data_IF_758626715414
#
_entry.id   IF_758626715414
#
_cell.length_a   1.000
_cell.length_b   1.000
_cell.length_c   1.000
_cell.angle_alpha   90.00
_cell.angle_beta   90.00
_cell.angle_gamma   90.00
#
_symmetry.space_group_name_H-M   'P 1'
#
loop_
_entity.id
_entity.type
_entity.pdbx_description
1 polymer ?
#
# COMPACT_ATOMS: atom_id res chain seq x y z
N UNK A 1 13.38 5.87 5.55
CA UNK A 1 13.73 5.53 4.22
C UNK A 1 12.01 4.85 3.59
N UNK A 2 11.89 5.29 2.51
CA UNK A 2 10.31 5.02 1.66
C UNK A 2 10.81 3.66 0.75
N UNK A 3 9.84 2.95 0.88
CA UNK A 3 10.08 2.53 -0.97
C UNK A 3 8.81 2.99 -1.27
N UNK A 4 8.95 3.24 -2.48
CA UNK A 4 7.84 3.64 -3.80
C UNK A 4 7.80 2.89 -4.79
N UNK A 5 6.45 2.06 -5.46
CA UNK A 5 6.33 1.30 -6.52
C UNK A 5 4.75 1.89 -7.44
N UNK A 6 4.79 1.38 -8.76
CA UNK A 6 4.00 1.28 -9.25
C UNK A 6 2.99 0.18 -9.27
N UNK A 7 2.07 0.03 -9.12
CA UNK A 7 1.08 -1.35 -9.66
C UNK A 7 0.16 -0.70 -10.77
N UNK A 8 0.73 -1.00 -11.90
CA UNK A 8 -0.19 -0.72 -13.29
C UNK A 8 -0.90 -1.91 -13.82
N UNK A 9 -1.86 -1.85 -14.55
CA UNK A 9 -2.58 -2.65 -15.37
C UNK A 9 -3.47 -3.19 -14.46
N UNK A 10 -4.37 -2.15 -13.67
CA UNK A 10 -5.32 -3.06 -12.77
C UNK A 10 -6.25 -2.02 -13.61
N UNK A 11 -7.83 -3.52 -13.92
CA UNK A 11 -8.82 -3.07 -14.18
C UNK A 11 -9.24 -1.52 -13.97
N UNK A 12 -10.22 -0.99 -14.74
CA UNK A 12 -10.66 0.45 -14.63
C UNK A 12 -11.60 0.39 -13.18
N UNK A 13 -10.97 1.29 -12.48
CA UNK A 13 -12.52 1.65 -11.71
C UNK A 13 -12.61 3.41 -11.11
N UNK A 14 -13.62 3.27 -11.32
CA UNK A 14 -13.87 5.12 -11.54
C UNK A 14 -12.86 5.18 -13.13
N UNK A 15 -12.10 6.43 -12.77
CA UNK A 15 -10.96 6.87 -13.21
C UNK A 15 -9.43 6.43 -13.01
N UNK A 16 -9.58 5.06 -11.90
CA UNK A 16 -8.26 4.90 -11.56
C UNK A 16 -8.07 3.39 -12.20
N UNK A 17 -6.48 3.60 -12.88
CA UNK A 17 -5.82 2.33 -13.30
C UNK A 17 -4.89 1.67 -12.74
N UNK A 18 -4.08 2.93 -11.79
CA UNK A 18 -2.98 2.89 -11.34
C UNK A 18 -3.13 2.81 -9.77
N UNK A 19 -2.14 2.26 -8.59
CA UNK A 19 -2.12 2.33 -7.29
C UNK A 19 -0.65 2.87 -7.54
N UNK A 20 -0.17 3.75 -6.93
CA UNK A 20 0.96 4.67 -6.17
C UNK A 20 1.28 3.88 -4.75
N UNK A 21 1.97 2.78 -4.61
CA UNK A 21 2.23 2.35 -3.50
C UNK A 21 3.31 2.52 -2.30
N UNK A 22 3.45 3.07 -1.34
CA UNK A 22 4.44 3.36 -0.53
C UNK A 22 4.53 2.91 0.84
N UNK A 23 5.45 2.21 1.10
CA UNK A 23 6.08 1.94 2.46
C UNK A 23 6.82 1.87 3.55
N UNK A 24 6.63 2.53 4.33
CA UNK A 24 7.75 3.44 5.43
C UNK A 24 8.34 1.66 5.59
N UNK A 25 9.85 1.83 5.19
CA UNK A 25 10.67 0.45 5.82
C UNK A 25 11.22 -0.01 7.26
N UNK A 26 10.59 1.01 7.82
CA UNK A 26 10.67 1.04 9.78
C UNK A 26 9.47 0.46 9.94
N UNK A 27 8.41 1.30 10.03
CA UNK A 27 7.15 0.71 10.45
C UNK A 27 6.14 -0.19 9.45
N UNK A 28 6.59 -0.49 8.63
CA UNK A 28 5.75 -1.13 7.28
C UNK A 28 4.79 -0.40 7.41
N UNK A 29 4.43 0.85 7.71
CA UNK A 29 3.53 1.42 7.29
C UNK A 29 3.29 1.91 6.04
N UNK A 30 2.15 1.16 5.30
CA UNK A 30 1.43 1.65 3.73
C UNK A 30 0.75 3.05 3.23
N UNK A 31 1.18 3.56 2.18
CA UNK A 31 -0.11 3.85 1.55
C UNK A 31 -0.42 3.75 0.27
N UNK A 32 -1.45 3.80 0.20
CA UNK A 32 -2.35 2.81 -1.10
C UNK A 32 -2.57 4.20 -1.90
N UNK A 33 -2.01 4.79 -2.92
CA UNK A 33 -2.58 6.12 -3.89
C UNK A 33 -2.90 6.09 -5.05
N UNK A 34 -4.41 5.85 -5.63
CA UNK A 34 -5.12 5.45 -7.03
C UNK A 34 -4.57 6.58 -7.67
N UNK A 35 -4.26 6.36 -8.70
CA UNK A 35 -3.63 7.06 -9.94
C UNK A 35 -4.73 6.68 -11.06
N UNK A 36 -4.29 7.51 -12.29
CA UNK A 36 -5.07 7.14 -13.80
C UNK A 36 -3.79 7.61 -14.73
N UNK A 37 -3.49 6.47 -15.69
CA UNK A 37 -3.14 6.59 -17.16
C UNK A 37 -3.88 7.45 -17.96
N UNK A 38 -3.09 7.91 -18.64
CA UNK A 38 -1.40 8.65 -18.58
C UNK A 38 -0.76 9.31 -17.35
N UNK A 39 -0.06 9.04 -16.29
CA UNK A 39 0.25 10.24 -15.66
C UNK A 39 2.06 10.18 -15.46
N UNK A 40 2.24 11.44 -14.91
CA UNK A 40 3.65 12.13 -15.29
C UNK A 40 4.41 12.38 -14.53
N UNK A 41 5.49 12.30 -14.33
CA UNK A 41 6.50 12.40 -12.96
C UNK A 41 5.56 13.74 -11.88
N UNK A 42 5.70 14.89 -12.55
CA UNK A 42 4.63 16.13 -11.78
C UNK A 42 3.43 15.79 -11.41
N UNK A 43 2.65 15.06 -11.48
CA UNK A 43 1.52 14.13 -10.94
C UNK A 43 1.85 13.52 -10.05
N UNK A 44 2.66 12.30 -9.89
CA UNK A 44 3.28 11.84 -8.96
C UNK A 44 3.52 12.68 -7.95
N UNK A 45 4.28 13.39 -8.00
CA UNK A 45 5.27 14.10 -6.91
C UNK A 45 4.29 15.18 -6.66
N UNK A 46 3.25 15.73 -7.09
CA UNK A 46 2.15 16.91 -6.64
C UNK A 46 1.29 15.66 -5.56
N UNK A 47 1.12 14.46 -5.87
CA UNK A 47 0.27 13.35 -5.38
C UNK A 47 1.03 13.29 -4.08
N UNK A 48 2.22 12.65 -4.31
CA UNK A 48 3.33 12.66 -3.18
C UNK A 48 2.73 13.59 -2.26
N UNK A 49 3.17 15.17 -2.82
CA UNK A 49 3.16 16.42 -1.81
C UNK A 49 1.81 16.52 -1.00
N UNK A 50 0.95 16.06 -1.35
CA UNK A 50 -0.81 16.17 -0.99
C UNK A 50 -0.82 15.43 0.24
N UNK A 51 -0.30 13.93 0.00
CA UNK A 51 -0.73 13.06 0.88
C UNK A 51 0.09 12.31 1.69
N UNK A 52 1.37 12.46 1.31
CA UNK A 52 2.39 11.88 2.14
C UNK A 52 3.39 13.52 2.65
N UNK A 53 4.18 14.05 1.92
CA UNK A 53 4.64 15.66 2.69
C UNK A 53 3.79 15.90 3.40
N UNK A 54 2.64 16.34 3.36
CA UNK A 54 1.71 16.85 3.80
C UNK A 54 1.96 16.52 5.88
N UNK A 55 1.92 15.00 6.05
CA UNK A 55 1.75 14.27 7.14
C UNK A 55 3.21 14.01 7.73
N UNK A 56 4.17 13.26 6.91
CA UNK A 56 5.72 12.45 7.01
C UNK A 56 6.91 13.92 7.13
N UNK A 57 6.70 14.68 5.63
CA UNK A 57 7.68 15.27 5.47
C UNK A 57 8.35 14.52 4.43
N UNK A 58 9.67 15.05 4.58
CA UNK A 58 10.32 14.50 3.06
C UNK A 58 11.37 13.22 4.15
N UNK A 59 11.71 12.15 3.26
CA UNK A 59 11.90 11.02 3.90
C UNK A 59 13.87 11.05 3.38
N UNK A 60 14.23 10.75 4.05
CA UNK A 60 15.78 10.75 3.88
C UNK A 60 16.52 9.99 2.60
N UNK A 61 15.47 9.08 2.42
CA UNK A 61 15.82 8.22 1.39
C UNK A 61 14.68 7.73 0.77
N UNK A 62 14.25 7.96 -0.57
CA UNK A 62 13.18 6.68 -1.27
C UNK A 62 13.80 5.37 -1.90
N UNK A 63 13.26 4.58 -1.89
CA UNK A 63 13.95 3.59 -2.94
C UNK A 63 13.05 2.76 -3.78
N UNK A 64 12.90 2.74 -5.28
CA UNK A 64 11.79 2.86 -6.41
C UNK A 64 12.18 1.47 -7.17
N UNK A 65 12.09 1.23 -7.92
CA UNK A 65 12.52 0.68 -8.58
C UNK A 65 12.69 1.61 -10.02
N UNK A 66 12.87 0.62 -11.39
CA UNK A 66 13.44 2.08 -12.44
C UNK A 66 12.35 2.58 -13.68
N UNK A 67 11.22 2.52 -12.92
CA UNK A 67 10.00 3.41 -13.88
C UNK A 67 10.28 4.82 -14.21
N UNK A 68 9.99 5.37 -15.25
CA UNK A 68 10.41 6.52 -16.08
C UNK A 68 10.08 7.58 -15.52
N UNK A 69 9.00 7.65 -14.42
CA UNK A 69 8.88 8.76 -13.02
C UNK A 69 9.89 8.94 -12.26
N UNK A 70 10.27 7.41 -11.86
CA UNK A 70 11.23 7.89 -10.80
C UNK A 70 12.29 8.16 -11.02
N UNK A 71 12.55 7.35 -12.83
CA UNK A 71 14.01 7.90 -13.13
C UNK A 71 14.30 9.20 -14.33
N UNK A 72 12.92 9.82 -13.97
CA UNK A 72 13.07 11.39 -14.83
C UNK A 72 13.58 12.31 -14.28
N UNK A 73 14.36 13.55 -14.78
CA UNK A 73 15.38 14.52 -14.68
C UNK A 73 14.23 15.48 -13.31
N UNK A 74 13.12 15.07 -13.56
CA UNK A 74 11.95 16.08 -13.04
C UNK A 74 12.02 15.62 -11.40
N UNK A 75 11.93 14.11 -11.85
CA UNK A 75 11.94 13.81 -9.99
C UNK A 75 13.22 13.73 -8.93
N UNK A 76 14.26 13.45 -9.98
CA UNK A 76 15.98 13.35 -9.73
C UNK A 76 15.85 15.43 -8.92
N UNK A 77 15.79 16.05 -9.93
CA UNK A 77 15.67 17.32 -9.58
C UNK A 77 14.65 17.76 -8.35
N UNK A 78 13.48 17.18 -8.02
CA UNK A 78 12.95 17.91 -6.79
C UNK A 78 12.95 17.53 -5.90
N UNK A 79 13.65 16.16 -5.91
CA UNK A 79 13.66 15.13 -4.54
C UNK A 79 15.20 15.05 -3.62
N UNK A 80 16.03 15.29 -5.03
CA UNK A 80 18.18 15.54 -4.70
C UNK A 80 18.07 17.10 -4.20
N UNK A 81 17.36 17.53 -4.85
CA UNK A 81 17.45 19.45 -4.45
C UNK A 81 16.75 19.38 -3.26
N UNK A 82 15.87 19.06 -2.38
CA UNK A 82 15.15 18.94 -1.43
C UNK A 82 16.19 18.00 -0.63
N UNK A 83 17.09 17.47 -0.71
CA UNK A 83 18.16 16.62 0.26
C UNK A 83 17.52 15.22 0.09
N UNK A 84 16.56 14.93 -0.59
CA UNK A 84 15.96 13.56 -0.39
C UNK A 84 17.29 12.66 -1.22
N UNK A 85 17.61 11.65 -0.83
CA UNK A 85 18.32 10.76 -1.13
C UNK A 85 17.88 9.64 -2.19
N UNK A 86 17.93 9.42 -3.65
CA UNK A 86 17.14 8.70 -4.63
C UNK A 86 18.25 7.11 -4.59
N UNK A 87 17.35 5.95 -4.59
CA UNK A 87 18.05 4.97 -4.42
C UNK A 87 17.29 3.69 -5.10
N UNK A 88 17.58 3.46 -6.50
CA UNK A 88 17.19 2.84 -7.84
C UNK A 88 17.20 1.78 -7.41
N UNK A 89 16.41 0.04 -7.50
CA UNK A 89 16.12 -0.98 -6.55
C UNK A 89 16.94 -1.80 -8.14
N UNK A 90 17.71 -2.68 -8.42
CA UNK A 90 18.50 -3.01 -9.37
C UNK A 90 17.51 -4.59 -9.17
N UNK A 91 16.98 -4.51 -10.58
CA UNK A 91 16.50 -6.28 -10.85
C UNK A 91 17.32 -7.58 -10.22
N UNK A 92 18.26 -7.29 -9.85
CA UNK A 92 19.09 -8.59 -9.05
C UNK A 92 19.80 -8.29 -7.57
N UNK A 93 19.43 -7.14 -7.08
CA UNK A 93 20.02 -6.77 -5.72
C UNK A 93 18.90 -7.10 -4.59
N UNK A 94 18.72 -8.48 -4.48
CA UNK A 94 17.69 -9.10 -3.41
C UNK A 94 18.39 -9.78 -2.07
N UNK A 95 19.76 -9.32 -1.93
CA UNK A 95 21.00 -9.96 -1.34
C UNK A 95 20.83 -8.80 0.43
N UNK A 96 20.41 -7.38 0.07
CA UNK A 96 20.58 -6.31 1.18
C UNK A 96 19.35 -5.90 1.78
N UNK A 97 18.29 -6.13 1.11
CA UNK A 97 16.49 -6.00 1.36
C UNK A 97 15.37 -6.78 1.39
N UNK A 98 16.15 -8.28 1.34
CA UNK A 98 15.05 -9.46 1.19
C UNK A 98 14.00 -8.87 2.34
N UNK A 99 13.95 -8.31 3.55
CA UNK A 99 12.26 -7.98 4.56
C UNK A 99 11.67 -6.68 4.01
N UNK A 100 12.48 -5.79 3.25
CA UNK A 100 11.59 -5.00 2.51
C UNK A 100 11.16 -5.32 1.16
N UNK A 101 11.45 -5.95 0.17
CA UNK A 101 11.29 -6.87 -0.93
C UNK A 101 9.85 -7.88 -0.57
N UNK A 102 9.84 -8.65 0.27
CA UNK A 102 8.63 -9.42 1.18
C UNK A 102 7.67 -8.82 1.36
N UNK A 103 8.40 -8.12 1.85
CA UNK A 103 6.84 -6.58 2.08
C UNK A 103 6.16 -6.07 1.25
N UNK A 104 6.65 -5.65 0.09
CA UNK A 104 6.23 -4.87 -1.21
C UNK A 104 5.70 -5.96 -1.81
N UNK A 105 6.40 -7.16 -1.74
CA UNK A 105 5.85 -8.38 -2.88
C UNK A 105 4.43 -8.98 -2.02
N UNK A 106 4.23 -9.00 -0.99
CA UNK A 106 3.13 -9.23 0.15
C UNK A 106 2.10 -8.45 -0.29
N UNK A 107 2.42 -6.85 -0.15
CA UNK A 107 1.45 -5.73 -0.56
C UNK A 107 0.83 -5.50 -1.52
N UNK A 108 1.37 -6.03 -2.96
CA UNK A 108 1.61 -5.74 -4.19
C UNK A 108 0.38 -7.17 -4.47
N UNK A 109 0.95 -8.54 -4.22
CA UNK A 109 0.08 -9.42 -3.70
C UNK A 109 -1.52 -9.13 -3.20
N UNK A 110 -1.56 -8.96 -2.01
CA UNK A 110 -2.85 -8.63 -1.54
C UNK A 110 -3.73 -7.59 -2.40
N UNK A 111 -3.23 -6.61 -3.01
CA UNK A 111 -4.20 -5.29 -3.44
C UNK A 111 -4.20 -5.98 -5.05
N UNK A 112 -3.53 -7.11 -5.92
CA UNK A 112 -3.75 -7.35 -7.30
C UNK A 112 -5.02 -8.39 -6.61
N UNK A 113 -4.84 -9.04 -5.50
CA UNK A 113 -6.38 -10.27 -5.29
C UNK A 113 -7.39 -8.91 -5.04
N UNK A 114 -7.58 -8.40 -4.47
CA UNK A 114 -8.54 -7.42 -4.52
C UNK A 114 -9.04 -6.81 -5.39
N UNK A 115 -8.19 -5.74 -6.03
CA UNK A 115 -8.39 -5.48 -7.23
C UNK A 115 -9.43 -6.27 -8.33
N UNK A 116 -8.75 -7.56 -8.34
CA UNK A 116 -9.61 -8.27 -9.08
C UNK A 116 -10.85 -8.61 -8.63
N UNK A 117 -10.98 -8.76 -7.24
CA UNK A 117 -12.07 -9.72 -6.68
C UNK A 117 -13.10 -8.40 -6.89
N UNK A 118 -12.78 -6.78 -6.42
CA UNK A 118 -13.81 -6.26 -7.01
C UNK A 118 -12.94 -4.64 -7.92
N UNK A 119 -13.39 -5.43 -9.26
CA UNK A 119 -12.67 -4.83 -10.42
C UNK A 119 -13.12 -3.37 -10.76
N UNK A 120 -14.47 -3.08 -10.61
CA UNK A 120 -15.14 -1.63 -10.87
C UNK A 120 -15.14 -0.54 -9.32
N UNK A 121 -14.85 -1.29 -8.58
CA UNK A 121 -14.76 -0.22 -7.25
C UNK A 121 -14.08 -0.33 -5.91
N UNK A 122 -12.89 -1.03 -6.61
CA UNK A 122 -11.47 -1.49 -5.89
C UNK A 122 -10.68 -0.01 -5.29
N UNK A 123 -10.96 1.24 -6.14
CA UNK A 123 -10.42 2.43 -5.62
C UNK A 123 -11.44 3.46 -4.85
N UNK A 124 -12.48 2.94 -4.53
CA UNK A 124 -13.12 3.35 -3.72
C UNK A 124 -13.45 2.89 -2.07
N UNK A 125 -12.70 1.24 -1.99
CA UNK A 125 -12.31 0.55 -1.06
C UNK A 125 -10.63 1.03 -0.71
N UNK A 126 -10.15 1.12 -1.33
CA UNK A 126 -8.92 1.66 -0.89
C UNK A 126 -8.29 2.06 0.13
N UNK A 127 -9.05 3.19 0.82
CA UNK A 127 -8.83 3.60 2.09
C UNK A 127 -9.45 2.47 3.19
N UNK A 128 -9.96 1.42 2.90
CA UNK A 128 -10.26 0.66 4.18
C UNK A 128 -9.39 -0.58 3.61
N UNK A 129 -8.76 -0.81 2.70
CA UNK A 129 -7.88 -1.79 2.31
C UNK A 129 -6.57 -1.47 3.02
N UNK A 130 -6.13 0.08 2.93
CA UNK A 130 -5.14 0.95 3.73
C UNK A 130 -4.77 0.52 5.45
N UNK A 131 -6.12 0.75 5.77
CA UNK A 131 -6.67 0.61 6.99
C UNK A 131 -6.41 -0.32 7.90
N UNK A 132 -6.69 -1.62 6.80
CA UNK A 132 -6.65 -3.28 7.54
C UNK A 132 -5.12 -3.33 7.12
N UNK A 133 -4.63 -3.25 6.28
CA UNK A 133 -3.25 -3.34 6.03
C UNK A 133 -2.53 -2.89 7.31
N UNK A 134 -2.38 -1.88 7.54
CA UNK A 134 -1.59 -1.29 8.59
C UNK A 134 -2.49 -1.43 9.74
N UNK A 135 -3.63 -1.80 10.11
CA UNK A 135 -3.80 -2.82 11.62
C UNK A 135 -3.83 -3.70 11.82
N UNK A 136 -3.13 -4.80 10.67
CA UNK A 136 -2.91 -6.23 10.80
C UNK A 136 -1.79 -5.96 11.17
N UNK A 137 -1.83 -7.35 12.07
CA UNK A 137 -0.35 -7.55 12.63
C UNK A 137 0.99 -8.13 12.04
N UNK A 138 2.36 -7.26 12.29
CA UNK A 138 3.44 -7.86 11.18
C UNK A 138 4.56 -8.40 12.25
N UNK A 139 4.83 -9.90 11.60
CA UNK A 139 5.37 -10.41 12.14
C UNK A 139 7.16 -9.77 12.69
N UNK A 140 7.14 -8.78 11.30
CA UNK A 140 8.88 -8.50 11.36
C UNK A 140 8.80 -7.51 12.21
N UNK A 141 7.93 -6.67 12.73
CA UNK A 141 8.12 -5.68 13.58
C UNK A 141 7.38 -5.92 15.05
N UNK A 142 6.70 -6.89 15.36
CA UNK A 142 5.81 -7.74 15.60
C UNK A 142 4.60 -6.77 16.29
N UNK A 143 3.94 -5.81 15.59
CA UNK A 143 3.29 -4.37 16.18
C UNK A 143 2.77 -4.61 14.64
N UNK A 144 1.43 -3.82 15.32
CA UNK A 144 0.77 -3.72 14.23
C UNK A 144 1.38 -2.26 13.19
N UNK A 145 1.75 -1.94 12.07
CA UNK A 145 2.51 -0.84 11.22
C UNK A 145 1.96 0.57 12.02
N UNK A 146 0.15 0.47 12.20
CA UNK A 146 -0.19 2.07 12.81
C UNK A 146 0.54 2.39 14.06
N UNK A 147 0.52 0.81 14.90
CA UNK A 147 0.71 1.30 16.57
C UNK A 147 2.17 1.64 16.69
N UNK A 148 3.30 1.20 15.64
CA UNK A 148 4.58 1.13 15.59
C UNK A 148 5.21 3.06 14.72
N UNK A 149 4.06 2.95 14.03
CA UNK A 149 4.16 4.76 13.71
C UNK A 149 4.08 5.82 14.77
N UNK A 150 2.28 5.36 15.28
CA UNK A 150 1.71 7.00 16.07
C UNK A 150 1.79 6.31 17.48
N UNK A 151 2.35 5.04 18.07
CA UNK A 151 2.50 4.93 19.51
C UNK A 151 1.03 4.54 20.12
N UNK A 152 -0.20 4.64 19.20
CA UNK A 152 -1.34 3.83 19.99
C UNK A 152 -1.86 3.08 19.04
N UNK A 153 -2.92 2.40 19.65
CA UNK A 153 -4.17 1.55 18.69
C UNK A 153 -5.13 2.42 18.21
N UNK A 154 -5.59 2.43 16.77
CA UNK A 154 -6.56 3.30 16.26
C UNK A 154 -7.90 2.19 17.00
N UNK A 155 -8.71 3.64 17.08
CA UNK A 155 -10.18 3.30 17.56
C UNK A 155 -10.70 2.79 16.14
N UNK A 156 -11.64 1.39 16.15
CA UNK A 156 -12.36 1.00 15.61
C UNK A 156 -13.64 1.86 14.99
N UNK A 157 -14.55 1.17 14.22
CA UNK A 157 -16.23 2.15 13.81
C UNK A 157 -16.42 1.89 14.70
N UNK A 158 -16.64 0.52 15.25
CA UNK A 158 -17.48 -0.09 16.55
C UNK A 158 -19.08 0.25 15.74
N UNK A 159 -19.28 -0.01 14.74
CA UNK A 159 -20.64 -0.65 13.68
C UNK A 159 -20.68 -1.26 13.24
N UNK A 160 -21.54 -2.60 13.00
CA UNK A 160 -21.93 -3.45 12.63
C UNK A 160 -22.63 -3.72 11.94
N UNK A 161 -23.02 -4.36 10.36
CA UNK A 161 -23.74 -4.41 9.58
C UNK A 161 -25.23 -5.27 10.80
N UNK A 162 -24.68 -5.78 11.37
CA UNK A 162 -26.09 -6.31 12.11
C UNK A 162 -27.02 -5.31 13.51
N UNK A 163 -26.01 -4.28 13.05
CA UNK A 163 -26.33 -2.77 14.05
C UNK A 163 -27.89 -2.71 13.57
N UNK A 164 -29.10 -2.30 14.24
CA UNK A 164 -30.26 -1.59 13.57
C UNK A 164 -30.17 -0.23 13.37
N UNK A 165 -30.09 -0.29 12.07
CA UNK A 165 -29.81 1.12 11.15
C UNK A 165 -31.20 1.33 10.54
N UNK A 166 -31.90 2.91 11.29
CA UNK A 166 -33.11 3.03 10.41
C UNK A 166 -32.65 3.88 9.39
N UNK A 167 -31.30 3.83 8.79
CA UNK A 167 -31.35 4.87 7.54
C UNK A 167 -30.56 3.81 6.26
N UNK A 168 -31.96 3.75 5.70
CA UNK A 168 -31.41 2.45 4.18
C UNK A 168 -30.07 2.65 3.99
N UNK A 169 -29.22 3.65 3.62
CA UNK A 169 -28.24 4.16 2.69
C UNK A 169 -27.04 3.82 3.64
N UNK A 170 -26.92 3.68 5.26
CA UNK A 170 -26.50 3.67 6.01
C UNK A 170 -25.89 2.09 6.34
N UNK A 171 -27.23 0.97 6.25
CA UNK A 171 -27.34 -0.33 6.32
C UNK A 171 -26.71 -0.54 4.87
N UNK A 172 -27.15 0.17 3.73
CA UNK A 172 -26.33 -0.32 2.25
C UNK A 172 -24.81 -0.65 2.31
N UNK A 173 -24.33 0.37 3.24
CA UNK A 173 -22.82 1.04 3.05
C UNK A 173 -22.14 -0.28 4.44
N UNK A 174 -23.19 -0.54 5.42
CA UNK A 174 -22.68 -1.22 6.12
C UNK A 174 -22.22 -3.12 5.51
N UNK A 175 -23.22 -2.96 5.17
CA UNK A 175 -23.12 -4.54 4.28
C UNK A 175 -22.26 -4.85 3.02
N UNK A 176 -22.16 -3.79 2.23
CA UNK A 176 -21.06 -3.28 1.60
C UNK A 176 -19.33 -3.61 2.02
N UNK A 177 -19.64 -2.47 2.91
CA UNK A 177 -18.12 -1.98 4.27
C UNK A 177 -18.09 -4.00 4.64
N UNK A 178 -18.88 -5.06 5.20
CA UNK A 178 -18.45 -5.67 6.29
C UNK A 178 -18.00 -7.21 4.89
N UNK A 179 -18.83 -6.92 3.59
CA UNK A 179 -18.27 -7.72 2.44
C UNK A 179 -17.22 -7.55 1.97
N UNK A 180 -16.73 -6.29 1.88
CA UNK A 180 -15.61 -6.41 1.88
C UNK A 180 -14.30 -6.24 2.34
N UNK A 181 -14.77 -5.84 3.44
CA UNK A 181 -14.02 -6.21 5.00
C UNK A 181 -13.37 -7.71 4.66
N UNK A 182 -14.22 -8.60 4.64
CA UNK A 182 -14.12 -10.34 4.85
C UNK A 182 -13.30 -10.73 3.31
N UNK A 183 -13.29 -9.68 2.28
CA UNK A 183 -12.51 -10.42 0.97
C UNK A 183 -11.05 -9.73 1.44
N UNK A 184 -10.88 -9.01 1.85
CA UNK A 184 -9.61 -8.32 2.15
C UNK A 184 -9.16 -9.00 3.51
N UNK A 185 -9.65 -9.50 4.26
CA UNK A 185 -9.19 -10.47 5.17
C UNK A 185 -8.59 -11.66 4.58
N UNK A 186 -9.50 -12.22 3.99
CA UNK A 186 -9.33 -13.61 3.11
C UNK A 186 -7.98 -13.18 1.90
N UNK A 187 -7.61 -12.14 1.40
CA UNK A 187 -6.48 -12.03 0.56
C UNK A 187 -5.47 -11.38 1.41
N UNK A 188 -5.22 -11.00 2.02
CA UNK A 188 -4.08 -10.47 3.36
C UNK A 188 -3.54 -12.04 3.36
N UNK A 189 -4.84 -13.02 4.19
CA UNK A 189 -3.92 -13.70 4.61
C UNK A 189 -3.45 -15.12 3.59
N UNK A 190 -3.95 -14.88 2.58
CA UNK A 190 -4.01 -15.86 1.50
C UNK A 190 -2.20 -15.25 1.32
N UNK A 191 -2.02 -14.09 0.73
CA UNK A 191 -0.90 -13.18 0.66
C UNK A 191 0.58 -13.79 1.30
N UNK A 192 -0.24 -13.64 2.78
CA UNK A 192 0.77 -14.53 3.82
C UNK A 192 1.11 -15.40 3.89
N UNK A 193 0.31 -16.17 3.70
CA UNK A 193 0.29 -17.98 3.40
C UNK A 193 1.29 -18.21 1.79
N UNK A 194 0.81 -17.77 0.96
CA UNK A 194 1.97 -17.77 -0.16
C UNK A 194 3.60 -17.33 0.22
N UNK A 195 3.63 -16.26 1.00
CA UNK A 195 5.52 -15.46 1.21
C UNK A 195 5.62 -16.72 2.07
N UNK A 196 4.75 -17.33 3.40
CA UNK A 196 5.43 -18.29 4.31
C UNK A 196 5.73 -19.40 3.50
N UNK A 197 5.31 -20.15 2.37
CA UNK A 197 5.23 -21.27 1.55
C UNK A 197 6.81 -20.83 0.60
N UNK A 198 6.55 -19.60 0.23
CA UNK A 198 8.02 -19.25 -0.46
C UNK A 198 9.15 -19.26 0.35
N UNK A 199 9.09 -18.96 1.59
CA UNK A 199 10.58 -19.16 2.61
C UNK A 199 10.99 -19.69 2.86
N UNK A 200 9.66 -21.20 3.41
CA UNK A 200 10.11 -22.50 3.66
C UNK A 200 10.53 -23.26 2.63
N UNK A 201 10.12 -23.24 1.41
CA UNK A 201 10.58 -24.07 0.54
C UNK A 201 12.10 -23.17 -0.17
N UNK A 202 12.76 -21.87 0.60
CA UNK A 202 13.93 -21.58 -0.28
C UNK A 202 14.78 -22.40 1.42
N UNK A 203 14.15 -22.70 2.60
CA UNK A 203 14.81 -23.24 3.93
C UNK A 203 14.99 -24.66 4.13
N UNK A 204 14.95 -25.56 2.51
CA UNK A 204 14.47 -27.00 2.80
C UNK A 204 16.10 -26.91 2.29
N UNK A 205 17.07 -27.48 2.72
CA UNK A 205 18.50 -27.82 2.31
C UNK A 205 18.77 -29.51 2.28
#
# INVERSE_FOLDING_TARGET
MISMDFMDGLPQSSKFNCLLVLVNKRTKFAYFLPLAHPYTAALAAQLYMNQIYRTHGLPKAIVSDRDPVFTSHFWQELFCGAGTELRLSTANHSQTDGQTEHVNQCVDTFLSCFTQACPRRWSFWIPLAQFWYTNAHHSAIRLTPFKALFGYEPAQLGISADSVCSVPALQSWLDERATVQDLLQQHLNRARQLMKDQADKKRSF
#
